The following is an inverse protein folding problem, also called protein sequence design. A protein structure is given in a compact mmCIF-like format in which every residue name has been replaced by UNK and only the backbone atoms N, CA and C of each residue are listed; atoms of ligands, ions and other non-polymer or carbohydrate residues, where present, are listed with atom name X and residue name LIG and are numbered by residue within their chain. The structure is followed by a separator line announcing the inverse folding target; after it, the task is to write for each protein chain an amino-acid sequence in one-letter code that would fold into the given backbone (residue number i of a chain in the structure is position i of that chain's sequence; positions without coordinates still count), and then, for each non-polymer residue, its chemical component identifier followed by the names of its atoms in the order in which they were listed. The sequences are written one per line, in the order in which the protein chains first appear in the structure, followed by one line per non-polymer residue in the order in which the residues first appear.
data_IF_563997729661
#
_entry.id   IF_563997729661
#
_cell.length_a   1.000
_cell.length_b   1.000
_cell.length_c   1.000
_cell.angle_alpha   90.00
_cell.angle_beta   90.00
_cell.angle_gamma   90.00
#
_symmetry.space_group_name_H-M   'P 1'
#
loop_
_entity.id
_entity.type
_entity.pdbx_description
1 polymer ?
#
# COMPACT_ATOMS: atom_id res chain seq x y z
N UNK A 1 0.60 13.51 20.75
CA UNK A 1 -0.25 12.97 19.93
C UNK A 1 -0.77 13.30 19.19
N UNK A 2 -0.99 13.77 17.71
CA UNK A 2 -2.12 14.11 16.72
C UNK A 2 -3.27 13.48 17.14
N UNK A 3 -4.30 14.00 17.51
CA UNK A 3 -5.87 13.93 17.27
C UNK A 3 -6.35 13.82 15.75
N UNK A 4 -5.73 12.70 15.91
CA UNK A 4 -6.11 11.95 14.30
C UNK A 4 -7.57 12.36 13.59
N UNK A 5 -7.70 13.18 12.64
CA UNK A 5 -8.98 12.90 11.49
C UNK A 5 -9.14 11.87 11.02
N UNK A 6 -10.37 11.08 11.05
CA UNK A 6 -10.45 9.97 10.33
C UNK A 6 -9.99 10.32 8.89
N UNK A 7 -8.85 8.98 8.98
CA UNK A 7 -8.41 8.82 7.26
C UNK A 7 -9.20 7.95 6.69
N UNK A 8 -9.72 8.86 5.79
CA UNK A 8 -10.80 8.21 4.85
C UNK A 8 -9.80 6.71 4.03
N UNK A 9 -10.32 5.63 4.04
CA UNK A 9 -9.84 4.00 3.65
C UNK A 9 -10.71 3.49 2.35
N UNK A 10 -10.19 3.44 1.49
CA UNK A 10 -10.41 2.56 0.18
C UNK A 10 -10.12 1.23 0.82
N UNK A 11 -11.14 0.39 0.79
CA UNK A 11 -11.40 -0.95 1.43
C UNK A 11 -11.03 -1.63 -0.14
N UNK A 12 -10.03 -3.06 -0.04
CA UNK A 12 -9.57 -3.91 -0.84
C UNK A 12 -10.57 -4.88 -0.76
N UNK A 13 -10.95 -4.96 0.63
CA UNK A 13 -11.34 -6.48 1.20
C UNK A 13 -11.85 -6.29 2.64
N UNK A 14 -12.69 -6.77 2.63
CA UNK A 14 -13.11 -6.90 4.51
C UNK A 14 -12.05 -6.58 5.73
N UNK A 15 -11.95 -5.85 6.42
CA UNK A 15 -10.62 -5.84 7.42
C UNK A 15 -9.05 -5.02 6.32
N UNK A 16 -9.02 -5.26 5.46
CA UNK A 16 -8.02 -4.36 4.02
C UNK A 16 -8.56 -3.02 3.51
N UNK A 17 -7.28 -2.48 4.14
CA UNK A 17 -7.90 -1.19 3.25
C UNK A 17 -6.21 -0.44 3.18
N UNK A 18 -6.48 0.70 2.10
CA UNK A 18 -5.44 1.97 1.48
C UNK A 18 -5.76 3.34 2.15
N UNK A 19 -5.28 4.26 2.43
CA UNK A 19 -5.74 5.59 2.82
C UNK A 19 -6.27 6.47 1.22
N UNK A 20 -6.86 6.88 1.32
CA UNK A 20 -7.61 7.34 0.36
C UNK A 20 -6.18 8.39 -0.39
N UNK A 21 -5.52 9.07 0.19
CA UNK A 21 -3.99 10.03 -0.29
C UNK A 21 -3.27 9.10 -1.09
N UNK A 22 -3.25 7.46 -0.69
CA UNK A 22 -2.37 6.52 -1.06
C UNK A 22 -3.46 5.90 -2.49
N UNK A 23 -4.08 6.31 -3.21
CA UNK A 23 -5.28 5.51 -4.06
C UNK A 23 -4.39 5.75 -5.59
N UNK A 24 -3.13 6.30 -5.70
CA UNK A 24 -2.13 6.35 -6.45
C UNK A 24 -1.68 4.81 -6.80
N UNK A 25 -1.59 3.75 -6.22
CA UNK A 25 -1.39 2.80 -5.87
C UNK A 25 -2.02 1.91 -6.72
N UNK A 26 -3.34 2.03 -6.27
CA UNK A 26 -4.50 1.07 -6.87
C UNK A 26 -4.65 1.61 -8.66
N UNK A 27 -4.01 2.96 -9.25
CA UNK A 27 -3.79 3.15 -10.33
C UNK A 27 -2.93 2.45 -11.07
N UNK A 28 -1.72 2.65 -10.68
CA UNK A 28 -0.48 2.60 -11.17
C UNK A 28 0.33 0.98 -10.70
N UNK A 29 -0.50 0.52 -10.10
CA UNK A 29 0.48 -1.00 -9.32
C UNK A 29 -0.58 -2.31 -9.29
N UNK A 30 -0.72 -3.13 -9.23
CA UNK A 30 -1.07 -4.63 -8.82
C UNK A 30 -0.76 -4.87 -7.25
N UNK A 31 -1.73 -5.39 -6.55
CA UNK A 31 -1.49 -5.97 -5.59
C UNK A 31 -0.74 -7.25 -5.41
N UNK A 32 0.58 -7.91 -4.82
CA UNK A 32 1.40 -9.22 -4.93
C UNK A 32 1.15 -9.68 -3.62
N UNK A 33 1.81 -11.08 -4.08
CA UNK A 33 1.86 -11.88 -2.90
C UNK A 33 1.27 -11.98 -1.56
N UNK A 34 1.60 -11.88 -0.08
CA UNK A 34 0.32 -11.86 0.61
C UNK A 34 -1.08 -10.82 0.44
N UNK A 35 -0.39 -9.66 -0.32
CA UNK A 35 -1.82 -8.98 -0.37
C UNK A 35 -2.80 -9.32 -1.65
N UNK A 36 -2.64 -10.21 -2.78
CA UNK A 36 -3.14 -10.76 -3.67
C UNK A 36 -3.49 -11.59 -2.74
N UNK A 37 -3.18 -12.67 -1.92
CA UNK A 37 -3.92 -13.61 -1.43
C UNK A 37 -5.08 -13.30 -0.88
N UNK A 38 -4.54 -11.92 0.27
CA UNK A 38 -5.83 -11.75 1.13
C UNK A 38 -7.01 -11.28 0.55
N UNK A 39 -6.48 -10.34 -0.81
CA UNK A 39 -7.77 -10.00 -1.69
C UNK A 39 -8.58 -11.36 -2.32
N UNK A 40 -8.02 -12.60 -2.90
CA UNK A 40 -8.60 -13.43 -3.58
C UNK A 40 -9.39 -14.00 -2.03
N UNK A 41 -9.15 -14.40 -1.19
CA UNK A 41 -9.57 -14.96 -0.08
C UNK A 41 -11.16 -14.24 0.37
N UNK A 42 -11.03 -13.03 -0.12
CA UNK A 42 -11.89 -12.18 0.43
C UNK A 42 -12.50 -12.43 2.15
N UNK A 43 -14.10 -12.67 2.12
CA UNK A 43 -14.56 -12.58 3.37
C UNK A 43 -13.95 -14.24 4.29
N UNK A 44 -13.72 -14.79 3.71
CA UNK A 44 -12.64 -15.80 4.38
C UNK A 44 -11.27 -15.49 5.07
N UNK A 45 -10.90 -14.30 5.05
CA UNK A 45 -10.05 -13.91 5.91
C UNK A 45 -10.44 -14.02 7.43
N UNK A 46 -10.92 -14.76 8.40
CA UNK A 46 -11.57 -14.52 9.92
C UNK A 46 -11.39 -13.82 10.95
N UNK A 47 -10.31 -12.94 10.58
CA UNK A 47 -9.40 -12.29 11.33
C UNK A 47 -9.71 -10.45 10.52
N UNK A 48 -8.76 -9.44 11.65
CA UNK A 48 -8.47 -8.65 10.86
C UNK A 48 -7.21 -8.71 10.82
N UNK A 49 -6.76 -9.37 9.62
CA UNK A 49 -5.96 -9.32 9.16
C UNK A 49 -5.25 -7.81 8.26
N UNK A 50 -4.52 -7.42 9.26
CA UNK A 50 -3.28 -6.30 9.10
C UNK A 50 -2.22 -6.74 8.93
N UNK A 51 -1.73 -6.98 7.58
CA UNK A 51 -0.26 -6.99 7.39
C UNK A 51 0.38 -5.84 7.52
N UNK A 52 1.63 -5.93 8.12
CA UNK A 52 2.18 -4.77 8.54
C UNK A 52 3.09 -3.50 7.10
N UNK A 53 2.57 -4.13 6.08
CA UNK A 53 2.69 -3.29 4.72
C UNK A 53 1.48 -4.20 3.67
N UNK A 54 1.13 -3.40 3.16
CA UNK A 54 0.98 -4.07 1.64
C UNK A 54 1.48 -4.21 0.69
N UNK A 55 1.61 -4.95 -0.50
CA UNK A 55 2.16 -5.62 -1.57
C UNK A 55 2.22 -5.40 -2.64
N UNK A 56 2.74 -4.29 -3.51
CA UNK A 56 2.67 -4.13 -5.17
C UNK A 56 3.50 -4.31 -5.90
N UNK A 57 3.29 -4.74 -7.25
CA UNK A 57 4.15 -4.61 -8.07
C UNK A 57 3.65 -3.18 -8.82
N UNK A 58 4.55 -2.47 -9.80
CA UNK A 58 4.22 -1.28 -10.43
C UNK A 58 4.69 -1.35 -11.49
N UNK A 59 4.26 -0.95 -13.13
CA UNK A 59 4.56 -0.90 -14.07
C UNK A 59 5.17 0.32 -14.24
N UNK A 60 5.25 1.43 -13.84
CA UNK A 60 5.78 2.58 -13.28
C UNK A 60 6.60 2.82 -12.14
N UNK A 61 7.35 2.50 -11.59
CA UNK A 61 8.08 2.67 -10.34
C UNK A 61 8.57 4.24 -10.04
N UNK A 62 8.71 4.76 -11.09
CA UNK A 62 9.67 6.31 -11.09
C UNK A 62 8.17 7.56 -11.28
N UNK A 63 7.31 6.73 -11.46
CA UNK A 63 5.41 7.64 -11.82
C UNK A 63 5.06 7.27 -9.86
N UNK A 64 5.15 6.54 -9.45
CA UNK A 64 4.87 5.89 -8.22
C UNK A 64 5.68 6.97 -7.02
N UNK A 65 6.80 6.76 -6.99
CA UNK A 65 7.88 7.47 -6.79
C UNK A 65 7.33 9.19 -6.62
N UNK A 66 7.21 9.61 -7.83
CA UNK A 66 7.22 11.02 -7.81
C UNK A 66 5.95 11.45 -7.36
N UNK A 67 4.84 10.83 -7.65
CA UNK A 67 3.64 10.78 -6.64
C UNK A 67 3.26 10.75 -5.56
N UNK A 68 3.87 10.21 -5.00
CA UNK A 68 4.55 9.53 -3.21
C UNK A 68 5.31 10.66 -2.71
N UNK A 69 6.33 11.21 -3.68
CA UNK A 69 6.92 12.42 -3.08
C UNK A 69 5.85 13.83 -3.10
N UNK A 70 5.23 13.92 -4.25
CA UNK A 70 4.09 15.07 -4.69
C UNK A 70 2.94 14.96 -3.42
N UNK A 71 3.02 13.95 -2.41
CA UNK A 71 1.77 14.06 -1.73
C UNK A 71 1.82 13.69 -0.26
N UNK A 72 3.55 14.05 -0.04
CA UNK A 72 4.57 14.02 0.98
C UNK A 72 5.11 13.03 1.87
N UNK A 73 4.66 11.89 1.04
CA UNK A 73 4.70 10.48 1.62
C UNK A 73 6.29 10.16 1.65
N UNK A 74 6.90 9.39 2.67
CA UNK A 74 8.25 9.23 2.98
C UNK A 74 8.92 7.75 2.05
N UNK A 75 9.57 7.99 1.27
CA UNK A 75 10.36 7.12 0.30
C UNK A 75 11.35 6.16 0.55
N UNK A 76 11.59 5.26 1.03
CA UNK A 76 12.53 4.31 1.10
C UNK A 76 13.54 3.29 -0.12
N UNK A 77 14.17 3.22 -0.47
CA UNK A 77 15.23 2.43 -1.23
C UNK A 77 15.56 1.12 -0.45
N UNK A 78 15.10 0.11 -0.74
CA UNK A 78 16.13 -1.16 -0.23
C UNK A 78 16.65 -1.55 -1.57
N UNK A 79 17.74 -2.91 -1.41
CA UNK A 79 17.96 -3.51 -2.60
C UNK A 79 16.76 -4.43 -3.64
N UNK A 80 15.88 -4.73 -2.99
CA UNK A 80 14.94 -5.55 -3.41
C UNK A 80 12.96 -5.22 -3.60
N UNK A 81 12.92 -4.00 -3.04
CA UNK A 81 12.12 -2.78 -3.01
C UNK A 81 11.77 -1.91 -2.73
N UNK A 82 10.94 -0.79 -2.87
CA UNK A 82 11.19 0.56 -2.39
C UNK A 82 9.84 0.42 -1.13
N UNK A 83 9.95 0.70 0.19
CA UNK A 83 8.53 1.35 0.68
C UNK A 83 8.30 2.70 0.45
N UNK A 84 6.71 2.90 0.65
CA UNK A 84 6.12 4.10 0.52
C UNK A 84 5.64 4.41 1.87
N UNK A 85 5.85 5.34 3.06
CA UNK A 85 5.01 5.62 4.43
C UNK A 85 4.61 6.74 4.79
N UNK A 86 3.45 7.19 5.59
CA UNK A 86 3.17 8.16 6.33
C UNK A 86 4.02 8.30 7.22
N UNK A 87 4.42 7.41 8.23
CA UNK A 87 4.96 6.72 9.49
C UNK A 87 3.69 5.92 9.90
N UNK A 88 2.68 5.71 9.47
CA UNK A 88 1.84 4.52 10.06
C UNK A 88 1.25 3.80 8.97
N UNK A 89 1.00 3.74 7.88
CA UNK A 89 0.99 3.26 7.11
C UNK A 89 1.54 2.52 6.30
N UNK A 90 2.13 1.44 5.21
CA UNK A 90 2.99 0.85 4.74
C UNK A 90 2.97 0.41 3.79
N UNK A 91 3.79 0.60 2.67
CA UNK A 91 3.38 -0.07 0.87
C UNK A 91 4.77 -0.24 0.68
N UNK A 92 5.15 -1.84 0.56
CA UNK A 92 6.22 -2.36 -0.47
C UNK A 92 5.60 -1.98 -1.46
N UNK A 93 6.42 -1.94 -2.70
CA UNK A 93 6.28 -2.13 -4.29
C UNK A 93 7.89 -3.03 -4.74
N UNK A 94 7.62 -4.07 -5.20
CA UNK A 94 8.58 -4.81 -5.53
C UNK A 94 8.48 -4.85 -6.95
N UNK A 95 10.30 -4.86 -7.53
CA UNK A 95 10.64 -4.92 -8.78
C UNK A 95 10.65 -6.20 -8.57
N UNK A 96 10.26 -7.01 -9.71
CA UNK A 96 11.08 -8.13 -10.58
C UNK A 96 12.16 -7.47 -11.41
N UNK A 97 13.31 -7.63 -10.95
CA UNK A 97 14.32 -7.81 -11.68
C UNK A 97 14.74 -9.08 -12.00
#
# INVERSE_FOLDING_TARGET
MRRGHPVKMIELVPGLGIPEYMDFLLIYCQPINHTRKAIEAGHLLSIDYHPPYLQFKCNDIEKVVSEAKRRGLRVYKAKKHITITDGIYQVRIYNHW
#
